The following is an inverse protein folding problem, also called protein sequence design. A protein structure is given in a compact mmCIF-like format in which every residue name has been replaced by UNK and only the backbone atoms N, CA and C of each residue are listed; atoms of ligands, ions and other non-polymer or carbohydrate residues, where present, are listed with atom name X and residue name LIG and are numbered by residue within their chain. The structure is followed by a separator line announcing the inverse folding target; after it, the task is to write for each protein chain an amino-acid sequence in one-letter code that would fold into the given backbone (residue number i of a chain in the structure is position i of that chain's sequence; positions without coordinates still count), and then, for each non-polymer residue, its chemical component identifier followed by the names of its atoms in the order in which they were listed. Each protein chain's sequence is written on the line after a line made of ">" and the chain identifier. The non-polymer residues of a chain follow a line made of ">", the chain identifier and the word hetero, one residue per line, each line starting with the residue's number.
data_IF_748225755380
#
_entry.id   IF_748225755380
#
_cell.length_a   1.000
_cell.length_b   1.000
_cell.length_c   1.000
_cell.angle_alpha   90.00
_cell.angle_beta   90.00
_cell.angle_gamma   90.00
#
_symmetry.space_group_name_H-M   'P 1'
#
loop_
_entity.id
_entity.type
_entity.pdbx_description
1 polymer ?
#
# COMPACT_ATOMS: atom_id res chain seq x y z
N UNK A 1 -5.68 -29.82 18.62
CA UNK A 1 -5.09 -28.59 19.65
C UNK A 1 -4.30 -27.78 19.29
N UNK A 2 -4.11 -27.08 18.10
CA UNK A 2 -2.12 -26.61 18.04
C UNK A 2 -2.76 -25.42 18.34
N UNK A 3 -1.63 -24.84 19.29
CA UNK A 3 -1.65 -23.17 20.18
C UNK A 3 -0.86 -22.59 19.10
N UNK A 4 -1.54 -22.16 18.36
CA UNK A 4 -1.32 -20.16 17.16
C UNK A 4 -0.66 -19.12 18.10
N UNK A 5 -0.75 -19.31 19.26
CA UNK A 5 -0.62 -17.99 19.56
C UNK A 5 0.85 -17.69 20.67
N UNK A 6 1.33 -17.58 20.18
CA UNK A 6 2.73 -16.97 20.29
C UNK A 6 3.17 -15.79 19.54
N UNK A 7 2.52 -14.87 19.73
CA UNK A 7 2.78 -13.11 19.33
C UNK A 7 4.43 -12.81 19.57
N UNK A 8 4.82 -12.01 18.41
CA UNK A 8 6.15 -11.54 18.51
C UNK A 8 6.32 -10.31 19.95
N UNK A 9 6.38 -10.48 20.75
CA UNK A 9 6.27 -9.71 21.78
C UNK A 9 7.54 -8.73 21.93
N UNK A 10 7.37 -7.36 22.62
CA UNK A 10 8.60 -6.37 22.80
C UNK A 10 9.08 -6.60 23.94
N UNK A 11 10.76 -6.63 23.67
CA UNK A 11 11.34 -7.75 25.12
C UNK A 11 11.77 -5.79 26.23
N UNK A 12 11.01 -4.96 25.64
CA UNK A 12 11.03 -3.65 26.76
C UNK A 12 10.14 -3.66 27.52
N UNK A 13 8.75 -3.92 26.77
CA UNK A 13 7.20 -3.34 27.36
C UNK A 13 6.30 -4.49 27.32
N UNK A 14 6.77 -5.44 27.13
CA UNK A 14 5.89 -6.89 26.64
C UNK A 14 4.64 -6.82 25.70
N UNK A 15 4.48 -5.71 24.83
CA UNK A 15 3.34 -5.35 24.06
C UNK A 15 3.72 -6.60 22.76
N UNK A 16 2.71 -7.13 21.91
CA UNK A 16 2.89 -7.27 20.97
C UNK A 16 3.75 -6.73 19.88
N UNK A 17 4.68 -6.52 19.28
CA UNK A 17 5.31 -6.52 18.13
C UNK A 17 4.76 -5.67 16.92
N UNK A 18 4.19 -5.00 16.80
CA UNK A 18 3.38 -4.29 14.98
C UNK A 18 3.98 -4.91 14.40
N UNK A 19 3.72 -5.61 12.77
CA UNK A 19 3.87 -6.90 12.10
C UNK A 19 5.01 -5.80 10.88
N UNK A 20 6.05 -5.10 11.52
CA UNK A 20 6.81 -4.17 11.17
C UNK A 20 6.23 -2.86 10.24
N UNK A 21 7.01 -2.25 9.83
CA UNK A 21 6.82 -0.54 8.80
C UNK A 21 6.71 -1.48 7.39
N UNK A 22 5.35 -1.01 6.79
CA UNK A 22 4.82 -1.66 5.62
C UNK A 22 5.50 -0.82 4.71
N UNK A 23 6.07 0.67 5.16
CA UNK A 23 6.35 1.70 4.01
C UNK A 23 7.11 1.50 2.85
N UNK A 24 6.26 1.63 1.83
CA UNK A 24 7.61 1.87 0.35
C UNK A 24 7.86 3.25 -0.26
N UNK A 25 8.99 3.36 -0.17
CA UNK A 25 8.94 4.68 -0.92
C UNK A 25 8.72 4.56 -2.44
N UNK A 26 8.12 5.56 -2.83
CA UNK A 26 7.80 6.21 -4.09
C UNK A 26 8.29 7.26 -4.85
N UNK A 27 7.98 7.74 -5.56
CA UNK A 27 8.05 8.92 -6.38
C UNK A 27 6.86 9.68 -6.83
N UNK A 28 6.42 10.90 -6.13
CA UNK A 28 4.41 11.52 -6.22
C UNK A 28 5.61 12.58 -7.18
N UNK A 29 5.60 13.03 -7.98
CA UNK A 29 5.09 14.39 -8.52
C UNK A 29 7.49 14.57 -8.23
N UNK A 30 8.06 13.57 -8.55
CA UNK A 30 9.17 14.23 -8.67
C UNK A 30 10.10 14.00 -6.85
N UNK A 31 8.65 13.90 -5.96
CA UNK A 31 8.87 13.69 -4.19
C UNK A 31 9.36 12.38 -4.07
N UNK A 32 9.81 11.93 -3.36
CA UNK A 32 9.84 10.76 -2.27
C UNK A 32 8.95 11.27 -0.98
N UNK A 33 8.00 10.22 -1.47
CA UNK A 33 7.04 9.90 -0.77
C UNK A 33 6.80 8.17 -0.56
N UNK A 34 6.68 7.88 1.18
CA UNK A 34 6.35 7.24 1.57
C UNK A 34 4.57 6.43 1.70
N UNK A 35 4.63 5.36 1.09
CA UNK A 35 3.41 4.68 0.90
C UNK A 35 2.76 3.62 1.96
N UNK A 36 1.91 3.35 2.79
CA UNK A 36 1.79 2.51 4.00
C UNK A 36 1.13 1.87 3.00
N UNK A 37 1.27 0.62 3.39
CA UNK A 37 0.81 -0.89 2.94
C UNK A 37 0.97 -1.01 0.99
N UNK A 38 1.40 -0.70 0.48
CA UNK A 38 1.43 -0.67 -1.14
C UNK A 38 1.69 -1.90 -1.56
N UNK A 39 2.63 -2.73 -1.52
CA UNK A 39 2.70 -4.13 -1.92
C UNK A 39 1.00 -5.30 -1.41
N UNK A 40 0.41 -4.60 -0.31
CA UNK A 40 -0.96 -4.82 -0.16
C UNK A 40 -2.01 -4.31 -0.93
N UNK A 41 -1.56 -3.08 -1.28
CA UNK A 41 -2.46 -2.45 -2.39
C UNK A 41 -2.42 -2.82 -3.44
N UNK A 42 -1.34 -3.20 -3.93
CA UNK A 42 -0.71 -3.58 -5.42
C UNK A 42 -1.43 -4.99 -5.57
N UNK A 43 -1.56 -6.13 -4.69
CA UNK A 43 -1.39 -7.45 -5.10
C UNK A 43 -3.15 -7.37 -4.90
N UNK A 44 -3.64 -6.54 -3.67
CA UNK A 44 -5.55 -6.52 -3.69
C UNK A 44 -6.44 -5.90 -4.91
N UNK A 45 -5.24 -4.98 -5.61
CA UNK A 45 -5.90 -4.16 -6.64
C UNK A 45 -6.12 -5.14 -8.18
N UNK A 46 -4.45 -6.21 -8.43
CA UNK A 46 -4.44 -6.92 -9.16
C UNK A 46 -5.44 -8.54 -9.17
N UNK A 47 -5.92 -8.57 -7.68
CA UNK A 47 -7.17 -9.86 -7.71
C UNK A 47 -8.19 -9.63 -7.84
N UNK A 48 -8.65 -8.16 -8.58
CA UNK A 48 -9.59 -7.49 -9.05
C UNK A 48 -9.83 -7.96 -10.38
N UNK A 49 -8.72 -8.66 -11.14
CA UNK A 49 -8.76 -8.67 -12.76
C UNK A 49 -9.64 -7.28 -13.44
N UNK A 50 -9.51 -6.16 -12.95
CA UNK A 50 -9.79 -4.75 -13.97
C UNK A 50 -9.59 -4.75 -15.17
N UNK A 51 -10.49 -4.63 -16.35
CA UNK A 51 -10.19 -4.63 -17.74
C UNK A 51 -9.52 -3.23 -18.02
N UNK A 52 -9.58 -2.53 -17.38
CA UNK A 52 -9.08 -0.92 -18.13
C UNK A 52 -8.60 -0.44 -17.13
N UNK A 53 -7.08 0.49 -17.23
CA UNK A 53 -6.21 1.55 -16.54
C UNK A 53 -7.15 2.48 -15.58
N UNK A 54 -8.12 2.83 -16.01
CA UNK A 54 -8.79 3.87 -15.43
C UNK A 54 -9.65 3.35 -13.81
N UNK A 55 -9.92 2.34 -14.02
CA UNK A 55 -11.02 1.13 -13.19
C UNK A 55 -9.78 0.99 -12.20
N UNK A 56 -8.51 0.48 -12.60
CA UNK A 56 -7.23 0.43 -11.59
C UNK A 56 -6.69 1.41 -11.19
N UNK A 57 -6.41 2.52 -11.93
CA UNK A 57 -6.03 3.87 -11.08
C UNK A 57 -7.27 4.12 -9.88
N UNK A 58 -8.94 4.30 -9.87
CA UNK A 58 -9.48 4.49 -9.34
C UNK A 58 -9.77 3.89 -8.49
N UNK A 59 -9.22 2.09 -8.01
CA UNK A 59 -8.78 1.17 -6.71
C UNK A 59 -7.83 1.41 -6.38
N UNK A 60 -6.80 1.76 -7.15
CA UNK A 60 -5.49 1.72 -6.58
C UNK A 60 -5.48 3.32 -5.60
N UNK A 61 -6.09 4.23 -5.97
CA UNK A 61 -6.24 5.64 -5.39
C UNK A 61 -7.28 5.87 -3.95
N UNK A 62 -8.45 4.51 -4.49
CA UNK A 62 -9.71 4.57 -3.43
C UNK A 62 -8.90 3.75 -2.42
N UNK A 63 -7.80 2.39 -2.34
CA UNK A 63 -7.14 1.83 -1.16
C UNK A 63 -6.15 2.69 -0.45
N UNK A 64 -5.48 2.79 -1.40
CA UNK A 64 -4.38 3.94 -0.90
C UNK A 64 -4.61 4.56 0.17
N UNK A 65 -5.76 5.84 -0.47
CA UNK A 65 -6.56 6.46 0.67
C UNK A 65 -7.22 5.92 1.84
N UNK A 66 -7.48 5.00 1.90
CA UNK A 66 -7.71 4.69 3.31
C UNK A 66 -6.49 4.20 4.01
N UNK A 67 -5.26 4.04 3.74
CA UNK A 67 -4.50 3.67 4.20
C UNK A 67 -3.11 5.35 4.65
N UNK A 68 -3.49 5.99 3.52
CA UNK A 68 -2.14 7.33 3.56
C UNK A 68 -3.29 8.71 3.21
N UNK A 69 -2.76 9.56 3.71
CA UNK A 69 -3.20 10.73 3.36
C UNK A 69 -2.94 11.33 1.68
N UNK A 70 -4.05 11.97 1.06
CA UNK A 70 -3.90 12.14 -0.48
C UNK A 70 -4.45 13.57 -0.66
N UNK A 71 -3.48 14.29 -0.46
CA UNK A 71 -4.20 15.49 -0.90
C UNK A 71 -5.00 15.71 -2.40
N UNK A 72 -5.81 16.42 -2.34
CA UNK A 72 -7.26 16.35 -3.59
C UNK A 72 -6.19 16.77 -4.26
N UNK A 73 -5.60 18.08 -4.15
CA UNK A 73 -4.84 18.89 -5.27
C UNK A 73 -3.91 17.89 -5.91
N UNK A 74 -3.55 16.99 -5.27
CA UNK A 74 -2.23 15.90 -5.76
C UNK A 74 -2.45 14.82 -6.39
N UNK A 75 -4.25 14.42 -6.46
CA UNK A 75 -4.54 13.00 -6.39
C UNK A 75 -4.18 12.76 -7.92
N UNK A 76 -4.18 13.01 -8.96
CA UNK A 76 -3.94 12.71 -10.06
C UNK A 76 -2.11 12.12 -9.96
N UNK A 77 -1.14 13.05 -9.27
CA UNK A 77 0.19 12.45 -9.10
C UNK A 77 0.27 11.30 -8.71
N UNK A 78 -0.81 11.52 -7.43
CA UNK A 78 -0.34 9.90 -6.91
C UNK A 78 -1.04 8.84 -7.57
N UNK A 79 -2.21 8.95 -8.45
CA UNK A 79 -2.74 8.11 -8.98
C UNK A 79 -1.68 7.44 -10.31
N UNK A 80 -0.82 8.66 -10.50
CA UNK A 80 0.46 8.09 -11.52
C UNK A 80 1.45 7.75 -11.17
N UNK A 81 1.79 7.75 -10.13
CA UNK A 81 2.69 7.17 -9.08
C UNK A 81 2.21 5.85 -9.02
N UNK A 82 1.17 5.79 -8.31
CA UNK A 82 0.69 4.21 -7.97
C UNK A 82 0.48 3.34 -8.93
N UNK A 83 0.25 3.83 -10.55
CA UNK A 83 -0.22 3.48 -11.76
C UNK A 83 1.29 2.69 -12.08
N UNK A 84 2.39 3.79 -12.16
CA UNK A 84 3.71 3.32 -12.46
C UNK A 84 4.28 1.95 -12.05
N UNK A 85 3.90 1.90 -10.54
CA UNK A 85 4.39 0.83 -9.22
C UNK A 85 3.73 -0.33 -9.87
N UNK A 86 1.95 -0.33 -9.48
CA UNK A 86 1.46 -1.58 -10.34
C UNK A 86 1.94 -2.22 -11.56
N UNK A 87 2.36 -1.42 -12.53
CA UNK A 87 3.14 -1.46 -14.09
C UNK A 87 4.05 -2.80 -13.23
N UNK A 88 5.13 -1.61 -13.09
CA UNK A 88 6.57 -2.42 -12.92
C UNK A 88 6.46 -2.90 -11.84
N UNK A 89 5.73 -3.99 -10.94
CA UNK A 89 5.74 -4.93 -10.18
C UNK A 89 5.38 -6.25 -10.81
N UNK A 90 5.95 -7.05 -11.17
CA UNK A 90 5.33 -7.98 -11.51
C UNK A 90 4.24 -9.28 -10.88
N UNK A 91 3.47 -10.05 -11.34
CA UNK A 91 2.62 -10.87 -10.52
C UNK A 91 3.57 -11.71 -9.64
#
# INVERSE_FOLDING_TARGET
>A
MTNEKEGNYCTVCGGIRPDGIKIRTVLVDGKETGINQLDFILAGVRDLHLEDDAAVRAELLSWAGEFNYIPTKKREAYGDALMREYRGTPE
#
